data_IF_456523190169
#
_entry.id   IF_456523190169
#
_cell.length_a   1.000
_cell.length_b   1.000
_cell.length_c   1.000
_cell.angle_alpha   90.00
_cell.angle_beta   90.00
_cell.angle_gamma   90.00
#
_symmetry.space_group_name_H-M   'P 1'
#
loop_
_entity.id
_entity.type
_entity.pdbx_description
1 polymer ?
#
# COMPACT_ATOMS: atom_id res chain seq x y z
N UNK A 1 -22.51 -14.85 23.82
CA UNK A 1 -21.52 -15.65 22.33
C UNK A 1 -20.57 -16.48 23.04
N UNK A 2 -20.40 -17.32 23.09
CA UNK A 2 -19.18 -18.04 23.35
C UNK A 2 -17.69 -17.66 22.23
N UNK A 3 -16.32 -18.37 22.82
CA UNK A 3 -15.17 -17.92 22.25
C UNK A 3 -15.83 -18.41 20.78
N UNK A 4 -16.01 -19.51 20.53
CA UNK A 4 -15.78 -19.79 19.26
C UNK A 4 -16.66 -19.20 18.04
N UNK A 5 -18.22 -18.78 18.68
CA UNK A 5 -18.68 -18.19 17.95
C UNK A 5 -17.81 -16.92 17.77
N UNK A 6 -17.28 -15.76 18.80
CA UNK A 6 -17.07 -15.17 18.63
C UNK A 6 -16.05 -15.11 17.66
N UNK A 7 -15.18 -16.32 17.61
CA UNK A 7 -14.12 -16.35 16.73
C UNK A 7 -14.48 -16.71 15.05
N UNK A 8 -15.77 -17.36 15.08
CA UNK A 8 -16.34 -17.09 13.80
C UNK A 8 -16.83 -16.25 12.99
N UNK A 9 -17.47 -15.27 14.28
CA UNK A 9 -17.89 -13.73 13.51
C UNK A 9 -16.91 -12.89 12.76
N UNK A 10 -15.69 -12.87 13.34
CA UNK A 10 -14.37 -12.40 12.93
C UNK A 10 -13.76 -13.06 11.88
N UNK A 11 -13.99 -14.14 11.49
CA UNK A 11 -13.27 -15.04 10.20
C UNK A 11 -14.60 -14.64 9.55
N UNK A 12 -15.86 -14.71 9.63
CA UNK A 12 -16.70 -14.02 8.55
C UNK A 12 -16.95 -12.58 8.55
N UNK A 13 -16.53 -11.65 9.15
CA UNK A 13 -16.30 -10.63 9.03
C UNK A 13 -15.11 -10.38 7.94
N UNK A 14 -13.91 -10.44 7.98
CA UNK A 14 -12.63 -11.38 7.15
C UNK A 14 -13.17 -11.20 5.64
N UNK A 15 -14.11 -12.50 5.70
CA UNK A 15 -14.81 -13.08 4.38
C UNK A 15 -15.75 -12.29 3.72
N UNK A 16 -16.37 -11.31 4.24
CA UNK A 16 -17.01 -10.47 3.67
C UNK A 16 -16.74 -9.13 3.48
N UNK A 17 -15.47 -8.67 3.69
CA UNK A 17 -14.25 -7.93 3.11
C UNK A 17 -13.78 -8.19 2.08
N UNK A 18 -13.04 -9.22 2.15
CA UNK A 18 -12.77 -10.00 1.08
C UNK A 18 -13.70 -10.43 -0.28
N UNK A 19 -14.83 -10.72 0.01
CA UNK A 19 -15.53 -10.99 -1.05
C UNK A 19 -15.97 -9.42 -1.58
N UNK A 20 -16.18 -8.15 -0.62
CA UNK A 20 -16.20 -6.68 -1.39
C UNK A 20 -15.15 -6.47 -2.05
N UNK A 21 -14.14 -6.70 -1.66
CA UNK A 21 -12.82 -6.09 -2.29
C UNK A 21 -12.72 -7.47 -3.77
N UNK A 22 -13.39 -8.50 -4.07
CA UNK A 22 -13.01 -9.56 -5.12
C UNK A 22 -14.20 -8.93 -5.97
N UNK A 23 -15.14 -8.58 -5.67
CA UNK A 23 -16.27 -7.85 -6.40
C UNK A 23 -15.97 -6.90 -7.02
N UNK A 24 -15.62 -5.52 -6.23
CA UNK A 24 -14.64 -4.43 -6.61
C UNK A 24 -13.97 -4.67 -8.07
N UNK A 25 -12.30 -5.33 -7.35
CA UNK A 25 -11.77 -6.11 -8.64
C UNK A 25 -12.40 -6.25 -9.41
N UNK A 26 -13.09 -7.58 -9.37
CA UNK A 26 -13.47 -8.29 -10.76
C UNK A 26 -14.81 -7.10 -11.73
N UNK A 27 -15.37 -6.45 -10.89
CA UNK A 27 -16.93 -5.76 -11.17
C UNK A 27 -16.81 -4.48 -11.73
N UNK A 28 -16.28 -3.81 -10.43
CA UNK A 28 -16.82 -2.15 -10.30
C UNK A 28 -15.72 -1.45 -11.09
N UNK A 29 -14.09 -2.17 -10.27
CA UNK A 29 -12.56 -1.38 -11.08
C UNK A 29 -11.94 -2.31 -11.54
N UNK A 30 -12.58 -3.67 -12.60
CA UNK A 30 -12.21 -4.41 -12.61
C UNK A 30 -9.99 -4.65 -13.15
N UNK A 31 -9.53 -5.29 -12.67
CA UNK A 31 -8.00 -5.36 -13.36
C UNK A 31 -7.99 -6.37 -14.66
N UNK A 32 -7.92 -5.68 -15.31
CA UNK A 32 -8.24 -6.18 -16.94
C UNK A 32 -6.60 -5.61 -17.31
N UNK A 33 -5.87 -6.45 -17.88
CA UNK A 33 -4.73 -6.37 -18.70
C UNK A 33 -4.89 -5.81 -20.60
N UNK A 34 -4.27 -4.49 -20.31
CA UNK A 34 -4.86 -3.72 -21.12
C UNK A 34 -3.62 -2.88 -21.99
N UNK A 35 -2.88 -2.28 -20.58
CA UNK A 35 -1.30 -1.06 -20.93
C UNK A 35 -0.22 -2.47 -21.86
N UNK A 36 0.65 -2.14 -22.38
CA UNK A 36 1.66 -2.33 -22.75
C UNK A 36 2.79 -3.05 -21.94
N UNK A 37 2.38 -2.44 -20.51
CA UNK A 37 3.35 -2.60 -19.38
C UNK A 37 2.85 -4.07 -19.36
N UNK A 38 1.53 -4.56 -18.65
CA UNK A 38 0.71 -5.58 -18.45
C UNK A 38 1.36 -6.69 -19.34
N UNK A 39 0.68 -6.29 -20.63
CA UNK A 39 1.20 -7.82 -21.73
C UNK A 39 3.13 -7.68 -21.50
N UNK A 40 3.35 -7.10 -21.41
CA UNK A 40 5.06 -7.50 -21.48
C UNK A 40 5.30 -8.02 -20.45
N UNK A 41 4.87 -7.46 -19.11
CA UNK A 41 5.41 -7.87 -17.75
C UNK A 41 4.54 -9.58 -17.84
N UNK A 42 3.10 -9.96 -18.36
CA UNK A 42 2.53 -11.09 -18.58
C UNK A 42 3.53 -12.55 -19.17
N UNK A 43 4.41 -12.04 -19.87
CA UNK A 43 5.34 -13.10 -20.35
C UNK A 43 6.80 -13.20 -20.09
N UNK A 44 7.28 -12.03 -19.98
CA UNK A 44 8.88 -12.14 -19.34
C UNK A 44 9.08 -12.22 -18.25
N UNK A 45 9.10 -13.25 -17.49
CA UNK A 45 9.87 -14.13 -16.11
C UNK A 45 11.20 -13.71 -16.40
N UNK A 46 11.49 -12.18 -15.15
CA UNK A 46 12.85 -11.99 -15.07
C UNK A 46 13.64 -13.67 -14.35
N UNK A 47 14.79 -13.71 -14.68
CA UNK A 47 15.49 -14.93 -14.21
C UNK A 47 15.61 -14.95 -12.69
N UNK A 48 15.46 -16.02 -12.16
CA UNK A 48 14.79 -15.57 -10.43
C UNK A 48 16.51 -15.76 -9.73
N UNK A 49 17.28 -17.01 -10.64
CA UNK A 49 18.56 -17.19 -10.19
C UNK A 49 19.98 -15.90 -10.42
N UNK A 50 20.30 -15.79 -9.80
CA UNK A 50 21.72 -14.54 -10.24
C UNK A 50 22.60 -15.57 -11.38
N UNK A 51 22.52 -14.68 -12.58
CA UNK A 51 23.14 -14.29 -13.68
C UNK A 51 24.57 -13.30 -13.39
N UNK A 52 25.84 -13.80 -13.72
CA UNK A 52 26.57 -13.08 -13.09
C UNK A 52 27.20 -11.75 -13.93
N UNK A 53 26.68 -10.83 -13.53
CA UNK A 53 26.94 -9.27 -14.45
C UNK A 53 25.41 -8.84 -14.96
N UNK A 54 24.33 -9.51 -14.60
CA UNK A 54 22.80 -9.23 -14.68
C UNK A 54 22.05 -9.10 -13.57
N UNK A 55 22.71 -10.02 -12.44
CA UNK A 55 21.34 -9.87 -11.68
C UNK A 55 21.54 -8.38 -10.67
N UNK A 56 20.06 -8.36 -10.96
CA UNK A 56 19.56 -7.07 -9.61
C UNK A 56 18.70 -7.96 -8.49
N UNK A 57 19.39 -7.28 -7.68
CA UNK A 57 17.98 -7.96 -6.46
C UNK A 57 17.20 -7.22 -5.95
N UNK A 58 16.77 -5.83 -6.79
CA UNK A 58 15.87 -4.96 -6.46
C UNK A 58 14.25 -5.60 -7.67
N UNK A 59 12.87 -5.52 -6.80
CA UNK A 59 12.23 -5.75 -8.50
C UNK A 59 11.53 -7.18 -8.42
N UNK A 60 12.54 -7.91 -7.49
CA UNK A 60 12.30 -9.49 -7.64
C UNK A 60 10.99 -9.81 -7.54
N UNK A 61 9.92 -9.08 -6.70
CA UNK A 61 9.01 -9.56 -6.12
C UNK A 61 8.20 -8.99 -7.44
N UNK A 62 7.88 -8.13 -7.89
CA UNK A 62 6.82 -7.80 -8.68
C UNK A 62 7.21 -8.48 -9.72
N UNK A 63 8.37 -8.72 -10.24
CA UNK A 63 8.69 -8.89 -11.75
C UNK A 63 8.48 -10.82 -11.41
N UNK A 64 8.41 -11.38 -10.66
CA UNK A 64 8.20 -12.70 -10.48
C UNK A 64 6.96 -13.15 -9.96
N UNK A 65 6.61 -12.27 -9.10
CA UNK A 65 4.90 -12.48 -8.40
C UNK A 65 3.67 -12.49 -9.90
N UNK A 66 3.95 -11.44 -10.52
CA UNK A 66 2.97 -11.01 -11.80
C UNK A 66 2.68 -12.02 -12.75
N UNK A 67 4.00 -12.50 -13.35
CA UNK A 67 4.14 -13.69 -14.34
C UNK A 67 4.00 -15.38 -13.47
N UNK A 68 3.59 -15.30 -12.58
CA UNK A 68 3.83 -16.21 -11.98
C UNK A 68 2.14 -16.42 -11.67
N UNK A 69 1.30 -15.70 -10.80
CA UNK A 69 0.02 -15.41 -10.79
C UNK A 69 -0.69 -15.50 -12.34
N UNK A 70 0.19 -14.78 -13.72
CA UNK A 70 -0.44 -14.47 -14.95
C UNK A 70 -0.92 -16.36 -15.84
N UNK A 71 0.42 -17.24 -15.13
CA UNK A 71 0.63 -18.44 -15.72
C UNK A 71 -0.43 -19.31 -14.99
N UNK A 72 -0.23 -19.06 -13.99
CA UNK A 72 -2.05 -19.75 -12.61
C UNK A 72 -2.96 -19.22 -13.15
N UNK A 73 -3.40 -18.32 -13.71
CA UNK A 73 -4.74 -18.00 -14.44
C UNK A 73 -4.86 -18.60 -15.88
N UNK A 74 -3.60 -18.40 -16.40
CA UNK A 74 -3.80 -19.13 -17.60
C UNK A 74 -3.84 -21.02 -17.33
N UNK A 75 -3.08 -21.23 -16.78
CA UNK A 75 -3.29 -22.82 -16.84
C UNK A 75 -4.17 -23.39 -15.79
N UNK A 76 -4.66 -22.86 -14.85
CA UNK A 76 -5.91 -23.19 -13.69
C UNK A 76 -7.07 -22.67 -13.99
N UNK A 77 -7.12 -21.21 -14.15
CA UNK A 77 -8.05 -20.73 -13.79
C UNK A 77 -9.32 -20.70 -15.26
N UNK A 78 -8.10 -20.43 -16.88
CA UNK A 78 -8.92 -19.88 -18.07
C UNK A 78 -9.36 -21.72 -18.21
N UNK A 79 -9.50 -22.73 -18.17
CA UNK A 79 -10.14 -23.80 -17.90
C UNK A 79 -11.63 -24.17 -18.06
N UNK A 80 -11.65 -23.33 -16.60
CA UNK A 80 -12.60 -23.22 -16.13
C UNK A 80 -13.75 -21.88 -16.65
N UNK A 81 -13.25 -20.64 -16.92
CA UNK A 81 -14.01 -19.72 -17.58
C UNK A 81 -14.03 -19.34 -18.88
N UNK A 82 -12.87 -20.08 -19.29
CA UNK A 82 -13.22 -20.29 -21.36
C UNK A 82 -12.64 -19.38 -21.61
N UNK A 83 -12.12 -18.30 -20.94
CA UNK A 83 -11.76 -16.53 -21.43
C UNK A 83 -10.47 -16.30 -20.83
N UNK A 84 -9.22 -15.75 -21.43
CA UNK A 84 -8.15 -16.00 -20.86
C UNK A 84 -8.18 -14.33 -20.49
N UNK A 85 -8.80 -12.96 -20.61
CA UNK A 85 -9.01 -11.88 -20.35
C UNK A 85 -9.71 -11.69 -18.73
N UNK A 86 -10.88 -12.72 -18.92
CA UNK A 86 -11.63 -13.17 -17.31
C UNK A 86 -10.83 -13.83 -16.14
N UNK A 87 -10.39 -14.99 -17.21
CA UNK A 87 -9.16 -15.54 -16.04
C UNK A 87 -8.23 -14.88 -15.59
N UNK A 88 -7.30 -14.05 -16.16
CA UNK A 88 -6.51 -12.63 -15.60
C UNK A 88 -6.67 -12.05 -14.62
N UNK A 89 -8.08 -11.54 -14.60
CA UNK A 89 -8.71 -10.48 -14.27
C UNK A 89 -9.15 -11.28 -12.71
N UNK A 90 -9.65 -12.34 -13.00
CA UNK A 90 -10.21 -13.02 -11.63
C UNK A 90 -8.97 -13.76 -10.94
N UNK A 91 -7.61 -13.72 -11.02
CA UNK A 91 -6.75 -14.02 -10.27
C UNK A 91 -6.26 -13.33 -9.95
N UNK A 92 -5.85 -12.04 -10.59
CA UNK A 92 -5.15 -10.73 -10.06
C UNK A 92 -5.85 -10.24 -9.20
N UNK A 93 -7.59 -10.08 -9.01
CA UNK A 93 -8.77 -9.65 -8.26
C UNK A 93 -8.44 -10.58 -6.90
N UNK A 94 -8.34 -11.78 -7.01
CA UNK A 94 -7.61 -13.05 -5.75
C UNK A 94 -6.36 -12.45 -5.12
N UNK A 95 -5.87 -12.27 -5.77
CA UNK A 95 -4.68 -11.89 -4.87
C UNK A 95 -4.25 -10.50 -4.59
N UNK A 96 -4.80 -9.51 -5.12
CA UNK A 96 -5.01 -8.12 -4.40
C UNK A 96 -5.87 -7.72 -3.59
N UNK A 97 -7.14 -8.56 -3.57
CA UNK A 97 -8.27 -8.74 -2.38
C UNK A 97 -7.65 -9.92 -0.84
N UNK A 98 -6.41 -10.43 -1.43
CA UNK A 98 -6.65 -11.30 0.06
C UNK A 98 -5.70 -10.12 0.48
N UNK A 99 -4.01 -9.87 -0.51
CA UNK A 99 -3.03 -9.06 0.27
C UNK A 99 -3.79 -7.57 0.94
N UNK A 100 -5.19 -7.04 0.65
CA UNK A 100 -5.50 -6.16 1.30
C UNK A 100 -6.26 -6.41 2.83
N UNK A 101 -6.94 -8.08 2.54
CA UNK A 101 -7.96 -8.23 3.83
C UNK A 101 -6.67 -8.94 4.66
N UNK A 102 -5.32 -9.42 4.19
CA UNK A 102 -4.26 -9.58 5.03
C UNK A 102 -3.71 -8.05 5.82
N UNK A 103 -3.63 -7.23 4.76
CA UNK A 103 -3.19 -5.78 5.76
C UNK A 103 -4.03 -4.93 6.49
N UNK A 104 -5.69 -4.97 6.73
CA UNK A 104 -6.53 -5.39 7.26
C UNK A 104 -6.56 -6.02 8.82
N UNK A 105 -5.85 -7.49 8.35
CA UNK A 105 -6.13 -8.18 9.35
C UNK A 105 -4.74 -7.56 10.66
N UNK A 106 -4.03 -7.27 9.98
CA UNK A 106 -2.29 -6.52 10.92
C UNK A 106 -2.84 -5.65 11.01
N UNK A 107 -3.88 -4.54 10.77
CA UNK A 107 -4.11 -3.84 11.29
C UNK A 107 -5.14 -3.69 12.31
N UNK A 108 -6.15 -5.22 12.66
CA UNK A 108 -6.88 -5.20 13.64
C UNK A 108 -6.10 -5.62 15.09
N UNK A 109 -5.18 -6.89 14.09
CA UNK A 109 -4.45 -6.97 15.23
C UNK A 109 -3.45 -6.28 16.08
N UNK A 110 -2.90 -5.09 15.60
CA UNK A 110 -2.19 -4.18 15.95
C UNK A 110 -2.88 -3.42 17.08
N UNK A 111 -4.24 -2.83 16.50
CA UNK A 111 -5.28 -2.24 17.73
C UNK A 111 -5.44 -2.95 18.98
N UNK A 112 -5.93 -4.37 18.81
CA UNK A 112 -6.21 -5.14 19.68
C UNK A 112 -4.61 -6.00 21.08
N UNK A 113 -3.72 -5.80 20.62
CA UNK A 113 -2.59 -5.53 20.93
C UNK A 113 -2.07 -4.55 22.07
N UNK A 114 -2.28 -2.80 20.89
CA UNK A 114 -1.70 -1.93 22.05
C UNK A 114 -2.89 -1.42 22.54
N UNK A 115 -4.14 -1.92 22.58
CA UNK A 115 -5.30 -0.71 23.31
C UNK A 115 -6.17 -2.34 24.01
N UNK A 116 -6.55 -1.90 25.03
CA UNK A 116 -7.92 -2.23 25.51
C UNK A 116 -9.14 -2.86 24.66
N UNK A 117 -9.14 -2.65 23.65
CA UNK A 117 -10.11 -2.75 22.99
C UNK A 117 -10.92 -3.92 22.47
N UNK A 118 -12.50 -4.62 22.30
CA UNK A 118 -13.28 -5.38 22.06
C UNK A 118 -12.94 -5.88 20.74
N UNK A 119 -13.05 -7.45 20.15
CA UNK A 119 -13.04 -7.55 18.79
C UNK A 119 -13.92 -7.01 17.69
N UNK A 120 -15.16 -6.57 18.71
CA UNK A 120 -16.02 -5.69 17.71
C UNK A 120 -15.86 -4.07 17.17
N UNK A 121 -15.45 -3.89 18.41
CA UNK A 121 -14.28 -2.38 18.38
C UNK A 121 -13.13 -2.46 17.16
N UNK A 122 -12.91 -3.59 17.23
CA UNK A 122 -11.63 -3.59 16.29
C UNK A 122 -11.93 -3.62 14.97
N UNK A 123 -13.50 -4.59 14.45
CA UNK A 123 -13.51 -4.62 13.32
C UNK A 123 -14.22 -3.68 13.01
N UNK A 124 -15.14 -2.36 13.83
CA UNK A 124 -15.90 -1.18 13.19
C UNK A 124 -14.22 -0.36 12.85
N UNK A 125 -13.15 -0.22 13.67
CA UNK A 125 -12.13 0.38 13.13
C UNK A 125 -11.58 -0.14 11.82
N UNK A 126 -11.61 -1.17 11.43
CA UNK A 126 -11.20 -2.00 10.81
C UNK A 126 -11.39 -1.31 9.44
N UNK A 127 -13.21 -1.28 9.52
CA UNK A 127 -13.79 -0.96 8.34
C UNK A 127 -13.89 1.09 8.43
N UNK A 128 -13.51 1.58 9.27
CA UNK A 128 -13.07 3.30 9.06
C UNK A 128 -11.73 2.88 8.40
N UNK A 129 -11.03 2.45 8.62
CA UNK A 129 -10.01 2.03 7.96
C UNK A 129 -9.70 1.95 6.50
N UNK A 130 -10.44 0.79 6.38
CA UNK A 130 -10.81 0.69 4.82
C UNK A 130 -11.72 1.77 3.98
N UNK A 131 -12.27 2.46 4.97
CA UNK A 131 -13.28 3.24 4.10
C UNK A 131 -12.37 4.25 3.93
N UNK A 132 -11.62 5.05 4.80
CA UNK A 132 -10.88 6.60 4.71
C UNK A 132 -9.57 5.91 3.43
N UNK A 133 -9.41 4.56 3.05
CA UNK A 133 -8.32 4.69 1.90
C UNK A 133 -9.23 4.51 0.43
N UNK A 134 -10.54 4.52 0.46
CA UNK A 134 -11.46 4.93 -0.63
C UNK A 134 -11.57 6.54 -0.69
N UNK A 135 -11.78 7.09 0.78
CA UNK A 135 -12.23 8.48 0.72
C UNK A 135 -10.97 9.64 0.62
N UNK A 136 -9.91 9.04 1.27
CA UNK A 136 -8.67 10.33 1.44
C UNK A 136 -8.76 11.63 0.33
N UNK A 137 -8.52 10.46 -1.13
CA UNK A 137 -7.85 10.98 -2.34
C UNK A 137 -8.98 11.78 -3.31
N UNK A 138 -10.91 11.43 -3.06
CA UNK A 138 -11.75 12.01 -3.73
C UNK A 138 -12.38 12.85 -3.41
N UNK A 139 -11.88 13.99 -3.91
CA UNK A 139 -12.92 15.18 -3.96
C UNK A 139 -13.51 15.45 -5.59
N UNK A 140 -14.10 16.24 -5.67
CA UNK A 140 -14.54 16.47 -6.83
C UNK A 140 -13.60 16.93 -7.65
N UNK A 141 -12.37 17.32 -8.11
CA UNK A 141 -11.41 17.20 -8.91
C UNK A 141 -10.56 16.29 -9.16
N UNK A 142 -10.18 15.17 -8.37
CA UNK A 142 -9.69 13.95 -7.97
C UNK A 142 -9.97 13.18 -9.16
N UNK A 143 -10.94 13.23 -9.52
CA UNK A 143 -11.10 12.09 -10.50
C UNK A 143 -11.27 10.73 -9.71
N UNK A 144 -11.09 9.32 -10.35
CA UNK A 144 -11.11 8.01 -9.80
C UNK A 144 -9.84 7.49 -8.51
N UNK A 145 -9.35 8.58 -7.96
CA UNK A 145 -8.10 8.29 -7.39
C UNK A 145 -8.63 7.67 -6.05
N UNK A 146 -7.99 6.61 -5.40
CA UNK A 146 -8.39 6.20 -3.96
C UNK A 146 -6.76 5.26 -3.73
N UNK A 147 -6.71 5.06 -2.61
CA UNK A 147 -5.06 4.80 -1.78
C UNK A 147 -5.07 3.21 -2.25
N UNK A 148 -6.11 2.69 -3.43
CA UNK A 148 -5.69 1.12 -3.42
C UNK A 148 -6.07 1.61 -4.94
N UNK A 149 -6.12 2.57 -5.95
CA UNK A 149 -5.71 2.62 -7.37
C UNK A 149 -4.09 2.62 -7.54
N UNK A 150 -4.37 1.40 -8.88
CA UNK A 150 -3.23 1.52 -9.62
C UNK A 150 -3.46 2.24 -11.07
N UNK A 151 -2.73 2.75 -12.18
CA UNK A 151 -3.16 3.13 -13.23
C UNK A 151 -3.16 1.78 -14.16
N UNK A 152 -2.39 0.74 -13.73
CA UNK A 152 -2.42 -0.44 -14.99
C UNK A 152 -2.43 -1.54 -13.77
N UNK A 153 -2.42 -2.92 -14.39
CA UNK A 153 -2.45 -4.22 -13.89
C UNK A 153 -0.79 -4.23 -13.18
N UNK A 154 0.20 -4.22 -13.85
CA UNK A 154 1.57 -4.19 -13.68
C UNK A 154 2.22 -3.05 -12.55
N UNK A 155 0.90 -2.15 -12.37
CA UNK A 155 1.23 -1.31 -11.23
C UNK A 155 0.27 -1.57 -9.80
N UNK A 156 -0.21 -2.52 -10.04
CA UNK A 156 -0.37 -3.12 -8.71
C UNK A 156 0.56 -4.33 -8.20
N UNK A 157 1.64 -4.92 -8.68
CA UNK A 157 2.49 -5.68 -8.46
C UNK A 157 3.82 -4.80 -8.06
N UNK A 158 3.94 -4.26 -8.72
CA UNK A 158 5.36 -3.21 -8.63
C UNK A 158 4.92 -2.04 -7.86
N UNK A 159 3.84 -1.36 -6.91
CA UNK A 159 3.83 -0.52 -5.95
C UNK A 159 2.57 -1.03 -4.88
N UNK A 160 1.41 -1.58 -5.36
CA UNK A 160 0.44 -1.73 -4.24
C UNK A 160 1.12 -2.89 -3.65
N UNK A 161 0.69 -3.51 -4.08
CA UNK A 161 1.50 -4.93 -3.14
C UNK A 161 2.54 -5.06 -2.00
N UNK A 162 3.63 -4.67 -2.77
CA UNK A 162 4.61 -4.15 -2.03
C UNK A 162 4.72 -2.79 -0.93
N UNK A 163 3.42 -1.73 -0.94
CA UNK A 163 3.48 -1.27 -0.11
C UNK A 163 2.56 -1.98 0.94
N UNK A 164 1.70 -2.28 0.83
CA UNK A 164 0.58 -3.07 1.60
C UNK A 164 1.65 -4.60 2.46
N UNK A 165 2.49 -5.11 2.02
CA UNK A 165 3.59 -5.72 2.56
C UNK A 165 4.22 -4.88 3.37
N UNK A 166 4.80 -3.58 2.76
CA UNK A 166 5.50 -3.08 4.17
C UNK A 166 5.21 -2.62 5.36
N UNK A 167 3.82 -2.00 4.93
CA UNK A 167 2.56 -1.37 5.57
C UNK A 167 2.21 -2.55 6.82
N UNK A 168 2.06 -3.96 6.56
CA UNK A 168 2.09 -5.02 7.24
C UNK A 168 3.02 -5.45 8.14
N UNK A 169 4.04 -5.16 7.98
CA UNK A 169 5.38 -5.29 7.99
C UNK A 169 5.83 -4.48 9.58
N UNK A 170 5.27 -3.18 9.24
CA UNK A 170 5.41 -1.83 10.11
C UNK A 170 4.17 -2.27 11.34
N UNK A 171 3.22 -2.28 11.01
CA UNK A 171 2.34 -2.64 11.92
C UNK A 171 2.37 -3.86 12.83
N UNK A 172 3.29 -5.00 12.52
CA UNK A 172 3.36 -6.10 13.04
C UNK A 172 4.16 -6.27 14.15
N UNK A 173 5.64 -5.03 13.82
CA UNK A 173 6.71 -4.01 14.39
C UNK A 173 6.53 -3.78 15.14
N UNK A 174 5.34 -2.72 15.10
CA UNK A 174 4.90 -1.72 16.49
C UNK A 174 3.92 -2.18 17.16
N UNK A 175 3.71 -3.82 17.14
CA UNK A 175 3.01 -4.35 17.27
C UNK A 175 3.72 -5.34 18.29
N UNK A 176 4.45 -5.57 18.00
CA UNK A 176 5.67 -6.76 18.68
C UNK A 176 6.86 -6.09 18.07
N UNK A 177 7.69 -5.01 19.11
CA UNK A 177 8.95 -4.67 19.00
C UNK A 177 9.80 -5.79 19.19
N UNK A 178 9.68 -7.23 19.47
CA UNK A 178 10.95 -7.77 19.64
C UNK A 178 10.94 -8.63 18.56
N UNK A 179 10.04 -8.49 17.58
CA UNK A 179 9.65 -9.65 16.25
C UNK A 179 11.21 -9.60 15.78
N UNK A 180 12.26 -8.63 15.46
CA UNK A 180 13.34 -9.11 15.02
C UNK A 180 13.87 -9.42 15.80
N UNK A 181 13.65 -9.71 17.21
CA UNK A 181 14.60 -11.25 17.75
C UNK A 181 14.22 -12.49 17.75
N UNK A 182 12.92 -12.38 17.10
CA UNK A 182 12.79 -13.71 16.58
C UNK A 182 13.97 -14.74 15.17
N UNK A 183 14.62 -14.11 14.93
CA UNK A 183 15.87 -14.17 14.11
C UNK A 183 16.85 -15.01 14.68
N UNK A 184 16.97 -14.54 16.00
CA UNK A 184 17.58 -15.16 17.21
C UNK A 184 17.31 -16.85 17.52
N UNK A 185 16.06 -16.92 17.51
CA UNK A 185 15.36 -17.86 18.58
C UNK A 185 14.17 -18.29 17.83
N UNK A 186 13.42 -18.22 16.91
CA UNK A 186 12.37 -18.72 16.04
C UNK A 186 12.91 -20.14 15.61
N UNK A 187 12.33 -21.14 15.26
CA UNK A 187 12.02 -22.12 13.90
C UNK A 187 12.66 -21.74 12.68
N UNK A 188 13.67 -22.93 12.40
CA UNK A 188 14.43 -22.52 10.99
C UNK A 188 13.37 -22.02 9.95
N UNK A 189 12.12 -23.05 9.79
CA UNK A 189 11.66 -22.43 8.41
C UNK A 189 11.13 -21.08 8.67
N UNK A 190 10.23 -20.91 9.91
CA UNK A 190 9.83 -19.64 10.31
C UNK A 190 10.79 -18.68 10.27
N UNK A 191 12.13 -18.47 10.69
CA UNK A 191 13.39 -17.19 10.14
C UNK A 191 13.07 -17.58 8.52
N UNK A 192 13.18 -18.32 7.80
CA UNK A 192 13.59 -18.29 7.17
C UNK A 192 12.54 -17.68 5.73
N UNK A 193 11.11 -18.03 6.36
CA UNK A 193 9.68 -16.90 5.38
C UNK A 193 10.08 -15.79 6.29
N UNK A 194 10.23 -15.60 7.28
CA UNK A 194 10.46 -13.98 7.75
C UNK A 194 11.48 -13.43 6.89
N UNK A 195 12.70 -13.64 6.90
CA UNK A 195 13.79 -13.27 6.03
C UNK A 195 13.21 -13.14 4.53
N UNK A 196 12.67 -13.98 4.14
CA UNK A 196 11.93 -13.86 2.51
C UNK A 196 11.16 -12.53 2.38
N UNK A 197 10.13 -12.26 3.54
CA UNK A 197 8.98 -11.21 3.58
C UNK A 197 9.86 -10.43 3.73
N UNK A 198 10.86 -10.19 4.79
CA UNK A 198 11.86 -9.24 4.99
C UNK A 198 12.42 -8.02 3.62
N UNK A 199 13.30 -9.35 2.76
CA UNK A 199 13.67 -9.39 1.81
C UNK A 199 12.86 -8.93 0.24
N UNK A 200 11.83 -9.71 0.51
CA UNK A 200 10.78 -8.83 -0.77
C UNK A 200 10.22 -7.47 -0.02
N UNK A 201 9.90 -7.04 0.85
CA UNK A 201 9.83 -5.86 1.47
C UNK A 201 10.61 -4.77 1.13
N UNK A 202 12.04 -5.02 1.13
CA UNK A 202 13.04 -4.21 1.02
C UNK A 202 13.68 -3.81 -0.19
N UNK A 203 13.85 -4.76 -1.06
CA UNK A 203 14.08 -5.32 -2.39
C UNK A 203 12.88 -4.99 -3.03
N UNK A 204 11.79 -4.45 -2.78
CA UNK A 204 10.54 -3.95 -3.79
C UNK A 204 10.83 -2.92 -4.61
N UNK A 205 9.96 -1.91 -4.72
CA UNK A 205 10.02 -0.67 -5.12
C UNK A 205 10.67 0.37 -4.35
N UNK A 206 11.32 1.56 -4.24
CA UNK A 206 11.56 2.70 -3.51
C UNK A 206 10.48 3.52 -2.93
N UNK A 207 9.25 3.49 -3.27
CA UNK A 207 7.83 4.46 -3.00
C UNK A 207 7.64 3.46 -1.98
N UNK A 208 7.67 2.05 -1.87
CA UNK A 208 6.76 0.61 -0.84
C UNK A 208 7.90 0.98 0.06
N UNK A 209 9.05 0.42 -0.12
CA UNK A 209 10.22 0.25 0.63
C UNK A 209 10.41 1.44 1.82
N UNK A 210 10.82 2.41 1.59
CA UNK A 210 10.47 3.35 2.36
C UNK A 210 9.32 3.60 3.30
N UNK A 211 8.41 2.92 3.23
CA UNK A 211 7.72 2.65 4.62
C UNK A 211 8.24 1.86 5.63
N UNK A 212 9.07 1.16 5.41
CA UNK A 212 10.01 0.34 6.41
C UNK A 212 11.09 0.78 7.08
N UNK A 213 11.93 1.60 5.77
CA UNK A 213 13.18 2.39 6.37
C UNK A 213 12.59 3.58 7.33
N UNK A 214 11.52 4.34 6.52
CA UNK A 214 11.21 5.39 7.49
C UNK A 214 10.75 4.88 9.09
N UNK A 215 10.16 3.85 9.24
CA UNK A 215 9.65 3.10 10.45
C UNK A 215 10.97 2.90 11.13
N UNK A 216 11.47 2.00 10.51
CA UNK A 216 13.80 1.23 11.22
C UNK A 216 14.29 2.87 11.91
N UNK A 217 14.24 3.93 11.12
CA UNK A 217 14.94 5.58 11.23
C UNK A 217 14.14 5.93 12.40
N UNK A 218 12.86 5.96 12.50
CA UNK A 218 12.45 6.60 13.88
C UNK A 218 12.43 5.83 14.77
N UNK A 219 12.63 4.38 14.77
CA UNK A 219 13.00 3.36 16.12
C UNK A 219 14.45 3.95 16.74
N UNK A 220 14.87 3.79 15.42
CA UNK A 220 16.48 4.37 16.14
C UNK A 220 16.83 5.83 16.39
N UNK A 221 16.10 6.52 15.76
CA UNK A 221 16.16 8.46 16.35
C UNK A 221 15.97 8.67 17.85
N UNK A 222 14.80 7.69 18.02
CA UNK A 222 13.87 7.81 19.05
C UNK A 222 15.02 6.92 20.50
N UNK A 223 15.37 5.76 20.20
CA UNK A 223 16.49 5.11 20.66
C UNK A 223 17.81 5.91 21.02
N UNK A 224 18.32 7.13 19.95
CA UNK A 224 19.34 7.68 19.91
C UNK A 224 19.00 8.93 21.14
N UNK A 225 17.61 9.50 20.99
CA UNK A 225 16.91 10.46 21.90
C UNK A 225 17.17 9.89 23.24
N UNK A 226 16.52 8.74 23.54
CA UNK A 226 16.43 8.46 25.08
C UNK A 226 17.88 7.95 25.35
N UNK A 227 19.04 7.39 25.08
CA UNK A 227 20.22 6.85 25.22
C UNK A 227 21.26 7.57 25.10
N UNK A 228 21.20 8.78 24.11
CA UNK A 228 22.33 9.46 23.81
C UNK A 228 23.47 10.28 24.45
N UNK A 229 22.83 10.80 25.55
CA UNK A 229 23.15 11.00 26.62
C UNK A 229 24.08 10.80 27.64
N UNK A 230 23.56 9.09 27.58
CA UNK A 230 24.62 8.52 28.55
C UNK A 230 25.96 7.81 27.63
N UNK A 231 26.27 8.41 26.33
CA UNK A 231 27.23 7.61 25.70
C UNK A 231 27.30 5.81 25.49
N UNK A 232 26.14 5.43 25.57
CA UNK A 232 25.76 4.44 25.78
C UNK A 232 25.25 3.76 23.93
N UNK A 233 26.32 3.67 22.99
CA UNK A 233 26.12 3.35 21.74
C UNK A 233 26.33 1.64 21.89
N UNK A 234 27.25 0.85 22.18
CA UNK A 234 26.73 -0.60 22.34
C UNK A 234 25.51 -1.13 22.54
N UNK A 235 24.98 -0.60 23.73
CA UNK A 235 23.39 -0.63 24.19
C UNK A 235 22.29 -0.51 22.93
N UNK A 236 22.33 0.44 22.29
CA UNK A 236 21.94 1.07 21.41
C UNK A 236 21.84 0.24 19.95
N UNK A 237 22.74 -0.02 19.52
CA UNK A 237 22.92 -1.14 18.68
C UNK A 237 23.00 -2.22 18.65
N UNK A 238 23.00 -2.73 19.90
CA UNK A 238 22.72 -4.18 20.06
C UNK A 238 21.14 -4.28 20.30
N UNK A 239 20.41 -3.35 21.00
CA UNK A 239 18.72 -3.62 20.93
C UNK A 239 18.06 -2.89 19.38
N UNK A 240 18.69 -2.30 18.79
CA UNK A 240 18.26 -1.72 17.25
C UNK A 240 18.71 -2.43 16.47
N UNK A 241 19.45 -3.83 16.25
CA UNK A 241 20.02 -4.42 15.46
C UNK A 241 19.67 -4.75 14.15
N UNK A 242 18.26 -4.96 14.11
CA UNK A 242 17.42 -5.35 13.31
C UNK A 242 16.66 -4.22 12.35
N UNK A 243 16.89 -2.72 12.90
CA UNK A 243 16.30 -1.67 12.25
C UNK A 243 17.37 -1.41 11.51
N UNK A 244 18.66 -1.04 12.31
CA UNK A 244 19.79 -1.24 11.38
C UNK A 244 20.01 -1.55 10.13
N UNK A 245 20.01 -3.65 10.05
CA UNK A 245 20.03 -4.35 9.58
C UNK A 245 18.51 -3.79 8.39
N UNK A 246 17.58 -3.20 8.70
CA UNK A 246 16.71 -2.86 7.14
C UNK A 246 17.00 -1.45 6.68
N UNK A 247 17.74 -0.79 7.47
CA UNK A 247 18.23 0.62 6.67
C UNK A 247 19.37 0.42 5.85
N UNK A 248 20.61 -0.49 6.68
CA UNK A 248 21.41 -0.86 5.56
C UNK A 248 21.13 -1.83 4.37
N UNK A 249 20.47 -2.92 4.27
CA UNK A 249 19.77 -3.72 3.44
C UNK A 249 18.57 -2.27 2.30
N UNK A 250 17.93 -1.38 2.44
CA UNK A 250 17.51 -0.42 1.98
C UNK A 250 18.32 0.63 1.56
N UNK A 251 18.98 0.63 2.21
CA UNK A 251 20.47 1.40 1.74
C UNK A 251 20.68 0.74 -0.11
N UNK A 252 21.32 0.02 0.39
CA UNK A 252 21.77 -1.26 -0.76
C UNK A 252 20.66 -1.51 -1.80
N UNK A 253 19.58 -1.50 -1.54
CA UNK A 253 18.55 -1.44 -2.57
C UNK A 253 18.06 -0.27 -3.65
N UNK A 254 18.44 1.06 -2.43
CA UNK A 254 18.11 2.27 -2.96
C UNK A 254 19.28 2.24 -4.18
N UNK A 255 21.07 2.23 -4.12
CA UNK A 255 21.55 1.98 -4.97
C UNK A 255 21.67 1.35 -6.35
N UNK A 256 20.99 0.23 -6.28
CA UNK A 256 20.57 -0.63 -6.93
C UNK A 256 19.38 -0.08 -7.81
N UNK A 257 18.85 0.49 -7.62
CA UNK A 257 17.44 1.36 -8.09
C UNK A 257 17.89 2.63 -8.58
N UNK A 258 18.24 3.45 -8.50
CA UNK A 258 19.75 4.49 -8.57
C UNK A 258 20.44 4.08 -9.70
N UNK A 259 20.59 3.33 -10.10
CA UNK A 259 22.20 2.19 -10.50
C UNK A 259 20.94 1.76 -12.32
N UNK A 260 19.82 1.86 -12.17
CA UNK A 260 19.02 1.17 -13.24
C UNK A 260 18.63 2.30 -14.23
N UNK A 261 18.09 1.67 -15.55
CA UNK A 261 18.17 2.65 -16.27
C UNK A 261 16.76 3.77 -16.21
N UNK A 262 16.13 3.36 -15.55
CA UNK A 262 14.94 4.46 -14.93
C UNK A 262 15.64 5.73 -14.51
N UNK A 263 16.63 5.70 -13.87
CA UNK A 263 17.46 6.41 -13.24
C UNK A 263 18.65 7.75 -14.56
N UNK A 264 18.91 6.80 -15.39
CA UNK A 264 19.34 6.94 -16.31
C UNK A 264 18.83 8.32 -17.44
N UNK A 265 17.51 8.16 -17.37
CA UNK A 265 16.30 8.35 -18.04
C UNK A 265 15.87 9.18 -17.22
N UNK A 266 15.98 9.62 -16.29
CA UNK A 266 14.89 10.73 -15.58
C UNK A 266 15.99 12.14 -15.80
N UNK A 267 17.79 11.87 -15.87
CA UNK A 267 18.58 12.93 -15.71
C UNK A 267 17.71 14.23 -17.01
N UNK A 268 17.01 15.22 -16.47
CA UNK A 268 16.65 15.91 -16.94
C UNK A 268 17.56 17.17 -16.98
N UNK A 269 17.10 18.23 -17.87
CA UNK A 269 18.03 19.92 -17.64
C UNK A 269 17.81 20.19 -16.16
N UNK A 270 17.05 20.08 -15.89
CA UNK A 270 16.31 20.97 -14.84
C UNK A 270 16.42 20.72 -13.34
N UNK A 271 16.98 21.97 -12.76
CA UNK A 271 17.93 21.84 -11.53
C UNK A 271 16.69 20.98 -10.24
N UNK A 272 17.79 20.44 -9.56
CA UNK A 272 17.05 19.53 -8.48
C UNK A 272 16.11 20.46 -7.44
N UNK A 273 16.82 21.95 -7.37
CA UNK A 273 15.93 22.34 -6.17
C UNK A 273 14.52 22.84 -6.80
N UNK A 274 14.44 23.48 -8.33
CA UNK A 274 13.26 23.47 -8.37
C UNK A 274 12.06 22.54 -9.00
N UNK A 275 12.73 21.09 -9.14
CA UNK A 275 12.42 19.87 -9.49
C UNK A 275 11.41 19.71 -7.38
N UNK A 276 11.81 19.85 -6.59
CA UNK A 276 11.89 20.06 -4.82
C UNK A 276 10.79 20.65 -4.97
N UNK A 277 10.77 22.36 -5.24
CA UNK A 277 9.89 23.09 -5.43
C UNK A 277 8.75 23.03 -5.98
N UNK A 278 8.56 22.14 -7.57
CA UNK A 278 7.39 21.12 -7.53
C UNK A 278 6.70 20.76 -6.80
N UNK A 279 7.50 19.79 -6.65
CA UNK A 279 7.21 18.62 -5.98
C UNK A 279 6.53 18.90 -4.62
N UNK A 280 6.89 20.05 -3.88
CA UNK A 280 6.32 20.38 -2.33
C UNK A 280 5.59 20.96 -2.82
N UNK A 281 5.33 21.91 -4.12
CA UNK A 281 3.71 22.76 -4.74
C UNK A 281 2.54 21.74 -4.72
N UNK A 282 2.88 20.40 -5.59
CA UNK A 282 2.30 19.17 -5.88
C UNK A 282 2.12 18.63 -4.97
N UNK A 283 2.62 18.09 -3.54
CA UNK A 283 2.59 17.48 -2.59
C UNK A 283 0.96 18.47 -2.01
N UNK A 284 1.42 20.06 -1.27
CA UNK A 284 0.93 20.44 -0.89
C UNK A 284 -0.84 21.05 -1.57
N UNK A 285 -0.80 20.96 -3.10
CA UNK A 285 -2.38 21.07 -3.82
C UNK A 285 -2.89 19.77 -3.26
N UNK A 286 -2.33 18.81 -3.75
CA UNK A 286 -2.68 17.19 -2.90
C UNK A 286 -3.55 17.00 -1.82
N UNK A 287 -2.60 17.83 -0.75
CA UNK A 287 -3.60 17.86 0.74
C UNK A 287 -4.25 18.78 0.98
N UNK A 288 -4.50 19.85 0.19
CA UNK A 288 -5.60 20.92 0.34
C UNK A 288 -6.72 20.09 -0.93
N UNK A 289 -6.58 19.42 -1.84
CA UNK A 289 -7.37 19.02 -2.56
C UNK A 289 -7.82 17.44 -1.59
N UNK A 290 -7.70 17.39 -1.13
CA UNK A 290 -8.12 16.05 -0.51
C UNK A 290 -9.88 15.83 0.17
N UNK A 291 -10.37 15.06 0.39
CA UNK A 291 -12.41 15.10 0.77
C UNK A 291 -11.90 16.09 1.85
N UNK A 292 -12.88 17.07 1.98
CA UNK A 292 -13.21 18.09 2.80
C UNK A 292 -13.80 17.09 4.10
N UNK A 293 -14.41 16.24 3.96
CA UNK A 293 -14.90 15.46 5.47
C UNK A 293 -13.93 14.57 6.08
N UNK A 294 -13.24 13.93 5.07
CA UNK A 294 -11.60 13.14 5.72
C UNK A 294 -10.51 14.07 6.32
N UNK A 295 -10.51 15.37 5.95
CA UNK A 295 -9.27 16.14 6.57
C UNK A 295 -9.90 16.68 8.15
N UNK A 296 -11.42 17.11 7.72
CA UNK A 296 -12.10 17.61 9.23
C UNK A 296 -12.25 16.75 9.88
N UNK A 297 -12.32 15.16 10.19
CA UNK A 297 -12.10 14.25 10.87
C UNK A 297 -10.91 14.16 11.16
N UNK A 298 -9.93 14.32 10.37
CA UNK A 298 -8.78 14.17 11.16
C UNK A 298 -8.45 14.37 12.05
N UNK A 299 -8.26 16.29 11.48
CA UNK A 299 -8.34 17.20 12.65
C UNK A 299 -9.00 17.29 13.87
N UNK A 300 -10.02 16.93 13.49
CA UNK A 300 -10.82 16.54 14.75
C UNK A 300 -10.59 15.63 15.60
N UNK A 301 -10.01 14.02 15.20
CA UNK A 301 -9.69 13.36 16.21
C UNK A 301 -8.32 14.02 16.34
N UNK A 302 -7.29 14.75 15.60
CA UNK A 302 -5.94 15.12 16.07
C UNK A 302 -6.43 16.12 17.47
N UNK A 303 -7.26 16.96 17.48
CA UNK A 303 -7.92 18.17 18.51
C UNK A 303 -8.02 17.45 19.72
N UNK A 304 -8.88 16.61 19.98
CA UNK A 304 -9.35 15.83 20.64
C UNK A 304 -8.37 15.48 21.37
N UNK A 305 -7.58 14.78 20.42
CA UNK A 305 -6.50 13.72 21.16
C UNK A 305 -5.54 14.74 21.61
N UNK A 306 -5.14 16.01 21.47
CA UNK A 306 -4.60 16.92 21.76
C UNK A 306 -5.09 17.61 23.60
N UNK A 307 -6.40 18.05 23.41
CA UNK A 307 -6.96 18.35 24.40
C UNK A 307 -7.11 17.16 25.83
N UNK A 308 -7.13 15.99 25.33
CA UNK A 308 -7.43 15.04 26.55
C UNK A 308 -5.94 14.65 26.51
N UNK A 309 -4.78 14.77 26.11
CA UNK A 309 -3.45 14.66 26.80
C UNK A 309 -3.05 16.12 27.39
N UNK A 310 -3.22 17.00 27.23
CA UNK A 310 -3.23 18.13 27.91
C UNK A 310 -3.93 18.25 29.14
N UNK A 311 -5.16 17.79 28.95
CA UNK A 311 -5.45 17.75 30.49
C UNK A 311 -5.60 16.69 31.25
N UNK A 312 -5.03 15.60 30.53
CA UNK A 312 -4.59 14.54 31.52
C UNK A 312 -3.26 14.63 32.34
N UNK A 313 -2.66 15.51 31.48
CA UNK A 313 -1.20 16.39 32.07
C UNK A 313 -1.35 16.70 33.34
N UNK A 314 -2.41 17.53 33.65
CA UNK A 314 -2.53 18.36 34.89
C UNK A 314 -3.52 17.71 35.98
N UNK A 315 -3.69 16.18 35.18
CA UNK A 315 -4.40 15.15 36.63
C UNK A 315 -3.20 14.05 36.89
N UNK A 316 -2.41 13.75 36.26
CA UNK A 316 -1.24 12.56 36.17
C UNK A 316 -1.71 11.47 35.80
N UNK A 317 -2.98 11.82 34.80
CA UNK A 317 -3.64 10.64 34.16
C UNK A 317 -2.89 10.97 32.60
N UNK A 318 -1.96 10.01 32.32
CA UNK A 318 -1.12 10.12 30.74
C UNK A 318 -2.52 9.10 30.05
N UNK A 319 -2.68 9.64 28.44
CA UNK A 319 -3.25 8.77 27.74
C UNK A 319 -2.58 7.95 26.81
N UNK A 320 -2.38 7.05 27.03
CA UNK A 320 -0.99 5.97 26.23
C UNK A 320 -1.57 5.39 25.38
N UNK A 321 -0.84 5.96 24.17
CA UNK A 321 -0.89 5.64 22.82
C UNK A 321 0.36 4.84 22.36
N UNK A 322 0.61 3.78 22.46
CA UNK A 322 1.58 3.17 22.15
C UNK A 322 1.94 3.58 20.55
N UNK A 323 2.91 3.41 20.06
CA UNK A 323 3.67 3.51 19.06
C UNK A 323 3.61 4.53 18.11
N UNK A 324 2.76 5.39 18.42
CA UNK A 324 1.95 6.92 18.19
C UNK A 324 3.19 7.96 17.71
N UNK A 325 4.31 7.62 18.86
CA UNK A 325 5.53 8.44 18.60
C UNK A 325 6.29 8.02 17.00
N UNK A 326 6.34 6.81 16.98
CA UNK A 326 7.40 6.09 15.87
C UNK A 326 6.27 6.41 14.34
N UNK A 327 5.58 6.03 14.71
CA UNK A 327 4.52 6.26 12.95
C UNK A 327 4.18 7.83 12.99
N UNK A 328 4.12 8.65 13.65
CA UNK A 328 4.68 10.12 13.17
C UNK A 328 5.73 10.69 12.87
N UNK A 329 7.17 10.21 13.49
CA UNK A 329 8.28 10.33 13.10
C UNK A 329 8.18 9.96 11.85
N UNK A 330 7.81 8.67 11.36
CA UNK A 330 8.04 8.05 10.26
C UNK A 330 7.11 8.60 9.25
N UNK A 331 6.39 9.03 9.67
CA UNK A 331 5.07 9.87 8.83
C UNK A 331 6.04 11.30 8.12
N UNK A 332 6.78 11.93 9.22
CA UNK A 332 7.22 12.97 8.42
C UNK A 332 8.61 13.11 7.79
N UNK A 333 9.51 11.50 8.09
CA UNK A 333 10.38 11.23 7.79
C UNK A 333 9.95 10.65 6.09
N UNK A 334 8.92 9.53 6.06
CA UNK A 334 8.60 9.48 4.60
C UNK A 334 8.20 10.48 3.75
N UNK A 335 7.36 11.51 4.34
CA UNK A 335 6.70 12.70 3.88
C UNK A 335 8.04 13.46 3.29
N UNK A 336 9.55 13.68 3.60
CA UNK A 336 10.22 14.54 3.23
C UNK A 336 11.09 13.39 2.15
N UNK A 337 10.98 11.88 2.70
CA UNK A 337 11.94 11.09 1.72
C UNK A 337 10.80 11.24 0.58
N UNK A 338 9.75 11.25 0.33
CA UNK A 338 8.84 11.23 -0.49
C UNK A 338 9.15 12.34 -1.63
N UNK A 339 9.20 13.72 -1.34
CA UNK A 339 9.51 14.65 -1.59
C UNK A 339 10.93 14.85 -2.78
N UNK A 340 11.94 13.95 -1.88
CA UNK A 340 13.21 13.88 -2.51
C UNK A 340 13.65 12.86 -3.93
N UNK A 341 12.50 11.97 -3.59
CA UNK A 341 12.50 10.81 -4.25
C UNK A 341 11.57 11.59 -6.17
N UNK A 342 10.60 12.28 -5.39
CA UNK A 342 9.87 12.90 -6.77
C UNK A 342 10.77 14.10 -7.32
N UNK A 343 11.95 14.58 -6.52
CA UNK A 343 12.72 15.31 -7.11
C UNK A 343 13.45 14.84 -8.28
N UNK A 344 14.34 13.95 -7.70
CA UNK A 344 14.90 13.29 -8.79
C UNK A 344 14.19 12.55 -9.73
N UNK A 345 13.33 11.97 -9.63
CA UNK A 345 12.43 10.94 -10.65
C UNK A 345 11.57 12.10 -11.82
N UNK A 346 11.36 13.50 -11.32
CA UNK A 346 10.66 14.00 -11.79
C UNK A 346 9.01 14.22 -10.52
N UNK A 347 9.12 15.32 -10.84
CA UNK A 347 8.39 16.46 -9.79
C UNK A 347 6.35 15.83 -9.80
N UNK A 348 6.27 15.54 -10.76
CA UNK A 348 4.80 14.65 -11.41
C UNK A 348 4.82 13.34 -10.56
N UNK A 349 6.08 12.88 -10.24
CA UNK A 349 5.65 11.01 -9.75
C UNK A 349 5.17 11.37 -8.83
N UNK A 350 4.75 12.39 -7.44
CA UNK A 350 3.84 12.51 -6.54
C UNK A 350 2.61 12.68 -6.52
N UNK A 351 2.23 13.20 -7.60
CA UNK A 351 1.01 13.22 -8.09
C UNK A 351 0.24 11.72 -8.44
N UNK A 352 0.80 10.45 -8.26
CA UNK A 352 0.03 9.31 -8.44
C UNK A 352 0.26 8.92 -7.01
N UNK A 353 -1.44 8.47 -7.04
CA UNK A 353 -1.68 7.71 -5.91
C UNK A 353 -1.03 6.10 -5.54
N UNK A 354 -0.39 5.54 -6.21
CA UNK A 354 0.45 4.55 -5.54
C UNK A 354 1.67 4.62 -4.81
N UNK A 355 2.38 6.59 -5.32
CA UNK A 355 3.36 7.05 -4.98
C UNK A 355 2.98 7.29 -3.35
N UNK A 356 1.91 7.82 -3.35
CA UNK A 356 1.35 8.24 -1.85
C UNK A 356 0.95 7.32 -1.13
N UNK A 357 0.59 6.35 -1.54
CA UNK A 357 -0.24 5.16 -0.32
C UNK A 357 0.88 5.32 1.13
N UNK A 358 1.93 5.30 1.03
CA UNK A 358 2.78 5.17 2.31
C UNK A 358 2.53 6.12 3.06
N UNK A 359 2.93 7.71 2.64
CA UNK A 359 2.46 8.68 3.74
C UNK A 359 1.20 8.72 3.73
N UNK A 360 -0.16 8.38 3.26
CA UNK A 360 -1.33 8.46 3.61
C UNK A 360 -2.23 7.03 4.65
N UNK A 361 -0.78 6.16 4.50
CA UNK A 361 -1.03 5.01 5.38
C UNK A 361 -0.70 5.32 6.80
N UNK A 362 0.70 6.20 6.94
CA UNK A 362 1.27 6.23 8.21
C UNK A 362 0.50 7.61 8.72
N UNK A 363 -0.55 8.75 7.68
CA UNK A 363 -0.77 9.38 8.61
C UNK A 363 -2.46 8.82 9.16
N UNK A 364 -3.04 7.68 8.44
CA UNK A 364 -4.29 7.13 8.45
C UNK A 364 -4.18 6.36 9.97
N UNK A 365 -2.64 5.88 9.85
CA UNK A 365 -2.62 4.91 11.09
C UNK A 365 -2.68 5.92 11.91
N UNK A 366 -1.41 7.29 12.18
CA UNK A 366 -1.67 8.19 13.15
C UNK A 366 -3.16 8.41 13.64
N UNK A 367 -4.04 8.44 12.55
CA UNK A 367 -5.43 9.25 13.12
C UNK A 367 -6.11 8.02 14.00
N UNK A 368 -6.16 6.34 13.82
CA UNK A 368 -6.21 5.52 14.01
C UNK A 368 -5.73 4.94 15.60
N UNK A 369 -4.59 5.28 15.65
CA UNK A 369 -4.15 4.87 16.95
C UNK A 369 -4.77 6.29 18.06
N UNK A 370 -4.71 7.01 17.44
CA UNK A 370 -5.34 8.50 18.21
C UNK A 370 -6.71 8.53 18.65
N UNK A 371 -7.72 7.77 17.72
CA UNK A 371 -9.34 7.99 18.04
C UNK A 371 -8.96 6.88 18.89
N UNK A 372 -8.52 5.60 18.63
CA UNK A 372 -8.36 4.26 19.51
C UNK A 372 -7.81 4.60 20.77
N UNK A 373 -7.10 5.10 21.48
CA UNK A 373 -6.39 5.76 22.43
C UNK A 373 -7.72 6.60 23.09
N UNK A 374 -8.60 7.12 22.27
CA UNK A 374 -9.84 8.21 22.81
C UNK A 374 -10.73 7.09 23.16
N UNK A 375 -11.34 6.76 22.43
CA UNK A 375 -12.37 5.41 22.24
C UNK A 375 -11.95 4.85 23.44
N UNK A 376 -10.85 4.27 23.91
CA UNK A 376 -10.64 3.64 25.14
C UNK A 376 -10.70 3.99 26.14
N UNK A 377 -10.45 5.39 26.35
CA UNK A 377 -10.79 6.03 27.60
C UNK A 377 -11.97 6.86 27.75
N UNK A 378 -12.86 6.42 26.77
CA UNK A 378 -14.37 7.20 26.90
C UNK A 378 -14.66 6.30 25.50
N UNK A 379 -15.49 4.94 26.13
CA UNK A 379 -15.84 4.73 25.33
C UNK A 379 -17.43 4.56 24.35
N UNK A 380 -18.19 5.76 25.34
CA UNK A 380 -18.96 5.97 24.82
C UNK A 380 -18.87 7.21 23.38
N UNK A 381 -17.64 7.13 22.84
CA UNK A 381 -17.17 8.08 21.74
C UNK A 381 -17.62 6.69 20.49
N UNK A 382 -17.63 5.35 20.72
CA UNK A 382 -18.03 4.38 20.10
C UNK A 382 -19.79 4.88 19.27
N UNK A 383 -20.51 5.44 20.22
CA UNK A 383 -21.83 5.92 19.64
C UNK A 383 -21.83 6.93 18.49
N UNK A 384 -20.85 7.83 18.09
CA UNK A 384 -20.38 8.54 17.50
C UNK A 384 -19.98 8.18 15.94
N UNK A 385 -19.54 6.88 15.76
CA UNK A 385 -18.63 6.09 14.83
C UNK A 385 -19.70 5.94 13.68
N UNK A 386 -20.81 5.27 13.82
CA UNK A 386 -21.50 5.06 12.88
C UNK A 386 -22.25 6.59 11.95
N UNK A 387 -22.20 7.79 13.11
CA UNK A 387 -22.64 9.04 12.65
C UNK A 387 -21.07 9.12 11.65
N UNK A 388 -19.98 9.56 12.07
CA UNK A 388 -19.00 9.75 11.37
C UNK A 388 -18.40 8.86 9.90
N UNK A 389 -19.16 7.60 10.19
CA UNK A 389 -19.31 6.92 9.14
C UNK A 389 -19.99 7.70 7.89
N UNK A 390 -21.45 7.87 8.70
CA UNK A 390 -22.51 8.52 7.50
C UNK A 390 -21.70 9.54 6.84
N UNK A 391 -21.40 10.06 7.95
CA UNK A 391 -21.05 11.88 7.67
C UNK A 391 -19.73 11.57 6.51
N UNK A 392 -18.59 10.76 6.63
CA UNK A 392 -17.37 10.73 5.80
C UNK A 392 -17.93 10.03 4.02
N UNK A 393 -19.48 9.08 4.15
CA UNK A 393 -19.79 8.85 2.88
C UNK A 393 -20.36 9.38 2.42
N UNK A 394 -20.96 11.18 2.92
CA UNK A 394 -21.64 11.64 2.46
C UNK A 394 -20.76 12.55 1.84
N UNK A 395 -19.68 13.04 1.96
CA UNK A 395 -18.46 13.91 1.11
C UNK A 395 -17.90 12.78 0.08
N UNK A 396 -18.28 11.66 -0.06
CA UNK A 396 -18.09 10.62 -1.71
C UNK A 396 -18.94 11.52 -2.90
N UNK A 397 -18.31 12.04 -3.68
CA UNK A 397 -18.71 11.88 -5.38
C UNK A 397 -18.99 11.08 -5.96
N UNK A 398 -20.70 10.87 -5.98
CA UNK A 398 -20.76 9.43 -6.70
C UNK A 398 -21.31 9.96 -8.16
N UNK A 399 -20.34 10.75 -8.67
CA UNK A 399 -20.79 10.66 -9.98
C UNK A 399 -19.92 9.48 -10.72
N UNK A 400 -20.80 8.58 -11.18
CA UNK A 400 -20.54 7.58 -11.05
C UNK A 400 -19.11 7.09 -12.08
N UNK A 401 -19.08 7.92 -13.30
CA UNK A 401 -17.95 7.85 -14.54
C UNK A 401 -16.97 7.70 -14.07
N UNK A 402 -16.30 8.43 -12.97
CA UNK A 402 -14.82 8.48 -12.64
C UNK A 402 -14.57 7.19 -11.84
N UNK A 403 -15.39 6.09 -11.50
CA UNK A 403 -15.14 4.95 -10.43
C UNK A 403 -14.66 4.07 -11.57
N UNK A 404 -14.90 3.92 -12.82
CA UNK A 404 -14.84 3.05 -13.84
C UNK A 404 -13.41 2.88 -14.62
N UNK A 405 -12.98 4.12 -14.60
CA UNK A 405 -11.38 4.16 -15.24
C UNK A 405 -10.21 3.50 -14.77
N UNK A 406 -9.64 2.76 -15.16
CA UNK A 406 -8.81 1.46 -14.55
C UNK A 406 -7.23 1.69 -15.33
N UNK A 407 -6.85 2.56 -16.26
CA UNK A 407 -5.50 2.77 -17.36
C UNK A 407 -5.36 4.71 -17.44
N UNK A 408 -4.27 4.31 -17.77
CA UNK A 408 -3.84 5.69 -18.41
C UNK A 408 -4.70 6.20 -19.49
N UNK A 409 -5.60 5.96 -20.08
CA UNK A 409 -6.53 6.14 -21.08
C UNK A 409 -7.54 6.67 -21.03
N UNK A 410 -8.19 6.33 -19.72
CA UNK A 410 -9.31 6.76 -18.99
C UNK A 410 -10.14 5.50 -19.24
N UNK A 411 -10.25 4.30 -19.65
CA UNK A 411 -10.93 3.50 -20.86
C UNK A 411 -11.38 3.34 -19.91
N UNK A 412 -13.15 1.96 -19.82
CA UNK A 412 -13.60 1.65 -19.06
C UNK A 412 -13.23 0.13 -19.05
N UNK A 413 -12.87 -0.93 -17.55
CA UNK A 413 -12.63 -2.29 -17.78
C UNK A 413 -13.20 -2.93 -18.81
N UNK A 414 -14.58 -2.31 -19.04
CA UNK A 414 -15.05 -3.44 -20.26
C UNK A 414 -14.63 -3.19 -21.40
N UNK A 415 -14.41 -1.93 -21.84
CA UNK A 415 -13.79 -1.87 -23.23
C UNK A 415 -12.42 -2.54 -23.61
N UNK A 416 -11.48 -2.03 -22.30
CA UNK A 416 -10.20 -2.65 -22.14
C UNK A 416 -10.26 -3.96 -22.07
N UNK A 417 -11.41 -4.79 -21.75
CA UNK A 417 -11.31 -6.39 -21.72
C UNK A 417 -12.08 -6.57 -23.19
N UNK A 418 -12.92 -5.89 -23.58
CA UNK A 418 -12.88 -6.65 -24.91
C UNK A 418 -12.24 -6.06 -25.97
N UNK A 419 -11.54 -4.93 -26.31
CA UNK A 419 -10.20 -5.07 -26.99
C UNK A 419 -9.23 -5.83 -27.10
N UNK A 420 -9.03 -6.15 -25.62
CA UNK A 420 -7.83 -7.36 -25.60
C UNK A 420 -8.25 -8.61 -25.96
N UNK A 421 -9.33 -8.63 -25.87
CA UNK A 421 -10.07 -9.86 -26.54
C UNK A 421 -10.15 -9.96 -28.24
N UNK A 422 -10.51 -9.10 -28.62
CA UNK A 422 -10.02 -9.00 -29.94
C UNK A 422 -8.64 -8.58 -30.63
N UNK A 423 -8.39 -8.66 -29.85
CA UNK A 423 -6.71 -8.62 -30.46
C UNK A 423 -5.88 -10.23 -30.13
N UNK A 424 -6.27 -10.58 -28.97
CA UNK A 424 -6.76 -12.23 -28.87
C UNK A 424 -7.12 -13.22 -30.25
N UNK A 425 -8.35 -12.88 -30.41
CA UNK A 425 -9.03 -13.47 -31.56
C UNK A 425 -8.38 -13.20 -32.93
N UNK A 426 -7.58 -11.98 -32.98
CA UNK A 426 -7.22 -12.03 -34.15
C UNK A 426 -5.75 -12.56 -34.46
N UNK A 427 -5.07 -12.65 -33.45
CA UNK A 427 -3.91 -13.55 -33.69
C UNK A 427 -4.09 -15.14 -33.23
N UNK A 428 -5.44 -15.72 -32.46
CA UNK A 428 -5.85 -16.95 -32.88
C UNK A 428 -6.07 -17.19 -34.17
N UNK A 429 -7.02 -16.62 -35.11
CA UNK A 429 -7.07 -16.51 -36.62
C UNK A 429 -5.57 -16.85 -37.13
N UNK A 430 -4.92 -15.27 -37.12
CA UNK A 430 -4.01 -15.76 -37.65
C UNK A 430 -2.74 -17.01 -37.97
N UNK A 431 -2.74 -17.61 -36.64
CA UNK A 431 -2.12 -18.81 -36.20
C UNK A 431 -3.12 -20.20 -36.65
N UNK A 432 -4.53 -20.58 -36.63
CA UNK A 432 -5.14 -21.18 -37.21
C UNK A 432 -4.95 -21.36 -39.04
N UNK A 433 -4.52 -20.23 -39.50
CA UNK A 433 -4.53 -19.88 -40.93
C UNK A 433 -3.18 -20.23 -41.24
N UNK A 434 -2.53 -20.25 -40.05
CA UNK A 434 -0.59 -20.79 -40.59
C UNK A 434 0.12 -19.74 -40.63
N UNK A 435 -0.38 -18.41 -40.14
CA UNK A 435 0.34 -17.32 -40.75
C UNK A 435 1.66 -17.36 -39.64
N UNK A 436 2.73 -16.95 -39.92
CA UNK A 436 4.01 -16.15 -38.91
C UNK A 436 3.84 -14.76 -38.94
N UNK A 437 3.15 -13.98 -39.76
CA UNK A 437 3.26 -12.65 -39.25
C UNK A 437 1.89 -12.33 -39.37
N UNK A 438 1.49 -11.20 -38.69
CA UNK A 438 -0.24 -10.59 -38.59
C UNK A 438 -0.16 -9.18 -38.20
N UNK A 439 -0.84 -8.47 -38.76
CA UNK A 439 -0.76 -7.17 -38.36
C UNK A 439 -2.04 -6.92 -37.88
N UNK A 440 -2.42 -6.46 -36.53
CA UNK A 440 -3.32 -6.39 -35.30
C UNK A 440 -3.72 -4.90 -35.28
N UNK A 441 -5.22 -4.51 -35.73
CA UNK A 441 -5.99 -3.62 -35.70
C UNK A 441 -6.86 -3.78 -34.50
N UNK A 442 -5.90 -2.57 -34.26
CA UNK A 442 -6.26 -1.64 -33.03
C UNK A 442 -6.91 -0.69 -33.01
N UNK A 443 -8.10 -0.32 -31.67
CA UNK A 443 -9.00 0.46 -32.20
C UNK A 443 -8.11 2.27 -32.16
N UNK A 444 -7.96 2.85 -32.81
CA UNK A 444 -7.62 4.36 -32.55
C UNK A 444 -8.03 5.22 -31.14
N UNK A 445 -7.90 5.61 -30.25
CA UNK A 445 -8.01 5.93 -29.34
C UNK A 445 -8.01 7.58 -29.35
N UNK A 446 -9.42 8.06 -29.50
CA UNK A 446 -9.27 9.74 -29.86
C UNK A 446 -9.01 10.20 -28.95
N UNK A 447 -8.31 11.04 -28.50
CA UNK A 447 -8.55 11.77 -26.72
C UNK A 447 -9.43 13.28 -27.66
N UNK A 448 -10.67 13.25 -26.99
CA UNK A 448 -11.25 14.81 -26.97
C UNK A 448 -10.69 15.83 -25.96
#
# INVERSE_FOLDING_TARGET
MNETQKKLCHGLFYLAIFIFLFVWFTKVHALVVFDADDWSYLAYVRATTPVWGEWNPAKVFPEVIFPFFSTVAAYLVMPLTKDYITAQTVMHALVVSLSITGYLWCFSKLLRRCFPVSRLTASVFTCLFLLVHFLALRSADSGNQYLFYCVDLNCYYNYLLPALLNASLVMSLIRNPRLGDFLKSGAPAARGCFCIVVYFAIFSNLPASGILAAWAGSVLLLSLIAHGKAKQWKGILSENGFPLLVLVAWFISAVFELSGGRAASAGGSTPVYYQLYLACKYLARILLDLNRLYQLTLALIVVCFVVCVLAGRKKDKALPCPGLSVVLIAAAAFGVYLLMLSSAVGPTAIRRSENLFGLFFLMDLCGMLMLTALVSRYPRLMLALPLVTVFLLSGVDTRAETFLESNFAGVRPAVCADVSRDLIAQLQTADAQGRTEVELHVPQYVSD
#
